data_IF_712394316585
#
_entry.id   IF_712394316585
#
_cell.length_a   1.000
_cell.length_b   1.000
_cell.length_c   1.000
_cell.angle_alpha   90.00
_cell.angle_beta   90.00
_cell.angle_gamma   90.00
#
_symmetry.space_group_name_H-M   'P 1'
#
loop_
_entity.id
_entity.type
_entity.pdbx_description
1 polymer ?
#
# COMPACT_ATOMS: atom_id res chain seq x y z
N UNK A 1 -18.86 -3.72 -4.29
CA UNK A 1 -17.82 -4.42 -5.36
C UNK A 1 -16.25 -5.07 -4.38
N UNK A 2 -15.98 -5.77 -5.48
CA UNK A 2 -14.42 -6.66 -4.50
C UNK A 2 -13.54 -6.52 -5.65
N UNK A 3 -12.16 -6.19 -5.22
CA UNK A 3 -10.66 -6.70 -5.45
C UNK A 3 -9.51 -7.30 -4.61
N UNK A 4 -9.11 -8.08 -5.80
CA UNK A 4 -8.09 -8.31 -4.85
C UNK A 4 -6.66 -8.52 -5.14
N UNK A 5 -5.17 -8.58 -4.83
CA UNK A 5 -3.97 -8.29 -5.29
C UNK A 5 -3.21 -8.84 -4.43
N UNK A 6 -2.11 -9.43 -4.72
CA UNK A 6 -1.39 -10.58 -3.97
C UNK A 6 0.43 -9.35 -4.88
N UNK A 7 0.86 -9.21 -3.71
CA UNK A 7 2.47 -9.14 -3.26
C UNK A 7 2.94 -9.77 -3.11
N UNK A 8 4.29 -10.68 -4.20
CA UNK A 8 4.57 -11.43 -2.83
C UNK A 8 6.28 -10.45 -1.99
N UNK A 9 6.46 -11.36 -1.28
CA UNK A 9 7.41 -10.70 -0.72
C UNK A 9 8.83 -11.36 -1.01
N UNK A 10 9.94 -9.56 -0.80
CA UNK A 10 10.76 -9.04 -1.27
C UNK A 10 12.29 -9.73 -0.62
N UNK A 11 12.75 -10.62 -0.44
CA UNK A 11 14.35 -10.34 -0.21
C UNK A 11 15.33 -9.85 -0.74
N UNK A 12 15.96 -8.57 -0.39
CA UNK A 12 16.95 -7.86 -0.55
C UNK A 12 18.74 -9.14 0.05
N UNK A 13 19.18 -9.06 -0.99
CA UNK A 13 20.49 -10.05 -0.75
C UNK A 13 21.63 -8.54 -0.39
N UNK A 14 21.93 -8.40 -1.44
CA UNK A 14 23.12 -6.95 -1.27
C UNK A 14 22.18 -5.38 -1.99
N UNK A 15 22.43 -4.88 -1.38
CA UNK A 15 22.27 -3.38 -1.96
C UNK A 15 23.21 -2.23 -1.63
N UNK A 16 23.11 -1.35 -2.54
CA UNK A 16 23.88 0.28 -2.09
C UNK A 16 22.46 1.08 -1.98
N UNK A 17 22.26 1.89 -0.59
CA UNK A 17 21.14 3.13 -0.72
C UNK A 17 21.68 4.19 -1.21
N UNK A 18 20.55 4.88 -1.67
CA UNK A 18 21.23 5.88 -2.73
C UNK A 18 19.46 7.11 -2.36
N UNK A 19 20.38 7.77 -1.27
CA UNK A 19 19.71 8.51 0.17
C UNK A 19 19.64 10.28 -0.41
N UNK A 20 20.72 9.92 -1.11
CA UNK A 20 21.23 12.06 -1.03
C UNK A 20 19.71 12.68 -2.20
N UNK A 21 19.27 13.70 -1.78
CA UNK A 21 18.17 14.35 -1.75
C UNK A 21 16.98 14.17 -1.40
N UNK A 22 15.97 15.20 -1.53
CA UNK A 22 14.80 15.76 -0.74
C UNK A 22 13.34 15.10 -1.80
N UNK A 23 14.10 14.85 -3.05
CA UNK A 23 12.27 14.22 -3.73
C UNK A 23 12.08 12.54 -3.58
N UNK A 24 11.11 12.29 -3.10
CA UNK A 24 10.90 10.92 -2.83
C UNK A 24 11.10 9.73 -4.02
N UNK A 25 10.52 10.67 -5.54
CA UNK A 25 10.57 9.72 -6.54
C UNK A 25 12.27 9.27 -6.98
N UNK A 26 13.00 10.17 -6.52
CA UNK A 26 14.63 9.84 -6.86
C UNK A 26 15.25 8.84 -5.67
N UNK A 27 14.91 8.74 -4.23
CA UNK A 27 15.12 8.32 -3.17
C UNK A 27 14.94 6.49 -3.46
N UNK A 28 15.66 5.61 -3.47
CA UNK A 28 16.06 4.12 -3.43
C UNK A 28 16.93 3.47 -3.26
N UNK A 29 17.71 2.27 -4.05
CA UNK A 29 19.09 1.47 -3.57
C UNK A 29 18.89 1.18 -5.06
N UNK A 30 20.06 0.95 -4.87
CA UNK A 30 20.50 0.22 -6.26
C UNK A 30 20.66 -1.79 -5.44
N UNK A 31 20.92 -2.53 -6.27
CA UNK A 31 21.44 -4.01 -5.42
C UNK A 31 20.49 -5.32 -6.08
N UNK A 32 20.64 -6.27 -5.82
CA UNK A 32 20.01 -7.72 -6.08
C UNK A 32 18.74 -8.51 -4.62
N UNK A 33 17.86 -8.82 -5.25
CA UNK A 33 17.04 -9.54 -4.57
C UNK A 33 16.33 -10.61 -5.04
N UNK A 34 15.73 -11.06 -4.57
CA UNK A 34 14.44 -12.30 -5.36
C UNK A 34 13.23 -12.20 -4.47
N UNK A 35 12.48 -12.25 -5.21
CA UNK A 35 10.72 -12.87 -4.79
C UNK A 35 10.65 -13.92 -4.28
N UNK A 36 9.79 -14.25 -3.74
CA UNK A 36 9.51 -15.66 -3.29
C UNK A 36 8.04 -16.13 -3.44
N UNK A 37 7.77 -17.17 -3.21
CA UNK A 37 6.30 -17.72 -3.29
C UNK A 37 5.24 -16.91 -2.31
N UNK A 38 5.73 -17.12 -1.12
CA UNK A 38 4.69 -16.05 -0.45
C UNK A 38 4.53 -14.57 -0.24
N UNK A 39 3.39 -14.03 0.50
CA UNK A 39 3.51 -12.47 0.22
C UNK A 39 2.18 -12.24 0.96
N UNK A 40 2.05 -11.24 0.58
CA UNK A 40 0.84 -10.36 0.98
C UNK A 40 -0.64 -10.38 -0.20
N UNK A 41 -1.72 -11.02 0.43
CA UNK A 41 -3.28 -10.97 -0.31
C UNK A 41 -3.97 -9.79 0.63
N UNK A 42 -4.25 -8.30 -0.53
CA UNK A 42 -5.19 -7.43 0.23
C UNK A 42 -6.35 -7.79 -1.42
N UNK A 43 -7.35 -7.21 -0.12
CA UNK A 43 -8.68 -7.55 -0.72
C UNK A 43 -9.55 -6.23 -0.09
N UNK A 44 -9.64 -5.21 -0.99
CA UNK A 44 -10.60 -4.35 -0.68
C UNK A 44 -12.03 -4.55 -1.15
N UNK A 45 -13.12 -3.81 -0.40
CA UNK A 45 -14.35 -4.64 -0.60
C UNK A 45 -15.07 -3.42 -0.35
N UNK A 46 -15.65 -2.42 -1.74
CA UNK A 46 -16.53 -1.33 -1.22
C UNK A 46 -18.15 -1.63 -0.91
N UNK A 47 -18.62 -0.63 -0.03
CA UNK A 47 -19.38 -1.22 0.47
C UNK A 47 -20.29 0.10 0.20
N UNK A 48 -21.08 0.18 0.23
CA UNK A 48 -23.20 1.08 0.21
C UNK A 48 -22.39 2.22 1.41
N UNK A 49 -22.61 3.28 0.84
CA UNK A 49 -22.09 4.86 1.75
C UNK A 49 -22.97 4.74 2.12
N UNK A 50 -23.17 4.70 3.93
CA UNK A 50 -23.86 4.92 5.01
C UNK A 50 -23.55 6.22 5.28
N UNK A 51 -24.95 7.39 5.11
CA UNK A 51 -24.52 8.74 5.28
C UNK A 51 -24.28 9.25 6.93
N UNK A 52 -24.56 8.40 7.48
CA UNK A 52 -24.09 7.99 8.66
C UNK A 52 -22.88 7.71 9.47
N UNK A 53 -22.24 7.13 8.57
CA UNK A 53 -20.65 6.58 8.99
C UNK A 53 -19.83 7.64 8.39
N UNK A 54 -19.41 8.24 9.53
CA UNK A 54 -18.26 9.45 9.13
C UNK A 54 -16.95 8.64 8.44
N UNK A 55 -16.42 7.45 8.94
CA UNK A 55 -15.52 6.68 8.80
C UNK A 55 -15.09 6.69 7.65
N UNK A 56 -14.38 6.57 6.55
CA UNK A 56 -14.31 6.67 5.18
C UNK A 56 -13.85 5.08 4.76
N UNK A 57 -12.99 4.50 5.45
CA UNK A 57 -12.22 3.29 5.36
C UNK A 57 -11.96 2.63 6.43
N UNK A 58 -11.79 1.20 6.86
CA UNK A 58 -11.26 0.01 7.54
C UNK A 58 -10.42 -1.03 7.73
N UNK A 59 -9.14 -0.24 7.74
CA UNK A 59 -7.61 -1.52 7.23
C UNK A 59 -7.95 -2.30 8.75
N UNK A 60 -8.11 -3.59 8.02
CA UNK A 60 -7.34 -4.96 9.18
C UNK A 60 -6.48 -5.82 8.38
N UNK A 61 -5.42 -5.85 9.27
CA UNK A 61 -4.57 -6.92 8.91
C UNK A 61 -4.74 -8.63 9.91
N UNK A 62 -4.80 -9.58 8.72
CA UNK A 62 -4.82 -10.79 9.53
C UNK A 62 -3.80 -10.89 10.37
N UNK A 63 -3.87 -12.12 11.41
CA UNK A 63 -3.01 -12.67 12.07
C UNK A 63 -2.42 -12.14 12.88
N UNK A 64 -2.60 -10.29 13.03
CA UNK A 64 -1.41 -9.18 14.03
C UNK A 64 -2.35 -8.73 14.72
N UNK A 65 -2.47 -7.82 15.89
CA UNK A 65 -2.84 -6.88 16.25
C UNK A 65 -2.60 -5.81 15.37
N UNK A 66 -3.96 -5.24 14.77
CA UNK A 66 -3.63 -4.19 13.77
C UNK A 66 -2.92 -2.98 14.70
N UNK A 67 -1.61 -3.18 13.63
CA UNK A 67 -0.83 -2.03 14.37
C UNK A 67 -0.35 -0.69 13.96
N UNK A 68 0.28 -0.12 13.51
CA UNK A 68 0.59 1.20 12.31
C UNK A 68 0.16 0.71 11.39
N UNK A 69 -0.87 1.03 10.52
CA UNK A 69 -1.09 1.45 9.41
C UNK A 69 -1.00 2.44 8.43
N UNK A 70 -0.01 3.57 8.32
CA UNK A 70 -0.20 5.03 7.74
C UNK A 70 0.00 4.74 6.92
N UNK A 71 1.09 4.06 6.15
CA UNK A 71 1.38 3.74 4.90
C UNK A 71 -0.31 3.34 4.13
N UNK A 72 -1.00 2.65 4.92
CA UNK A 72 -2.15 2.20 4.15
C UNK A 72 -3.33 3.35 4.04
N UNK A 73 -3.12 3.71 4.91
CA UNK A 73 -4.09 4.94 5.25
C UNK A 73 -3.54 6.66 4.36
N UNK A 74 -2.39 6.60 4.37
CA UNK A 74 -1.81 7.74 3.90
C UNK A 74 -2.12 7.12 1.75
N UNK A 75 -2.27 6.50 1.51
CA UNK A 75 -2.36 5.98 0.26
C UNK A 75 -3.79 5.94 0.13
N UNK A 76 -4.48 5.49 0.60
CA UNK A 76 -5.96 5.53 0.48
C UNK A 76 -6.24 6.40 0.59
N UNK A 77 -5.88 7.75 0.91
CA UNK A 77 -6.39 9.50 1.21
C UNK A 77 -6.09 10.14 -0.05
N UNK A 78 -4.65 9.49 -0.33
CA UNK A 78 -4.31 9.95 -1.89
C UNK A 78 -5.20 9.48 -2.90
N UNK A 79 -5.56 8.14 -3.19
CA UNK A 79 -6.41 7.87 -3.78
C UNK A 79 -8.01 8.61 -3.77
N UNK A 80 -8.28 8.89 -2.58
CA UNK A 80 -9.73 9.23 -2.26
C UNK A 80 -9.87 10.88 -3.01
N UNK A 81 -8.68 11.49 -2.50
CA UNK A 81 -8.72 12.95 -2.89
C UNK A 81 -8.14 13.46 -3.98
N UNK A 82 -7.87 12.62 -5.12
CA UNK A 82 -8.01 12.74 -6.64
C UNK A 82 -9.20 12.23 -7.27
N UNK A 83 -9.73 13.33 -7.92
CA UNK A 83 -11.15 13.44 -9.06
C UNK A 83 -10.36 12.64 -10.46
N UNK A 84 -10.50 11.13 -10.51
CA UNK A 84 -10.55 10.26 -11.82
C UNK A 84 -9.35 10.53 -12.99
N UNK A 85 -8.76 11.66 -13.08
CA UNK A 85 -7.50 11.75 -14.03
C UNK A 85 -6.23 11.07 -14.04
N UNK A 86 -5.94 10.54 -13.25
CA UNK A 86 -4.76 9.70 -13.28
C UNK A 86 -4.86 8.17 -14.22
N UNK A 87 -6.23 7.51 -13.66
CA UNK A 87 -6.47 5.80 -13.85
C UNK A 87 -7.56 6.17 -14.84
N UNK A 88 -7.87 7.08 -16.05
CA UNK A 88 -8.31 6.96 -17.32
C UNK A 88 -7.72 6.32 -18.53
#
# INVERSE_FOLDING_TARGET
MMASAFCPAHITGFFKAELEGNDPNRLGSLGAGFSIQKGVKTTVILSSRNPSNATKFHIQIKGFKTGDVRVSEYVLNEFLADNDDYFA
#
